data_IF_624681996836
#
_entry.id   IF_624681996836
#
_cell.length_a   1.000
_cell.length_b   1.000
_cell.length_c   1.000
_cell.angle_alpha   90.00
_cell.angle_beta   90.00
_cell.angle_gamma   90.00
#
_symmetry.space_group_name_H-M   'P 1'
#
loop_
_entity.id
_entity.type
_entity.pdbx_description
1 polymer ?
#
# COMPACT_ATOMS: atom_id res chain seq x y z
N UNK A 1 0.56 3.39 23.12
CA UNK A 1 1.50 2.18 22.58
C UNK A 1 2.23 3.05 21.32
N UNK A 2 1.89 3.58 20.39
CA UNK A 2 2.93 3.74 19.63
C UNK A 2 4.13 5.10 20.28
N UNK A 3 3.75 5.39 20.99
CA UNK A 3 4.57 6.51 21.44
C UNK A 3 5.33 5.76 22.78
N UNK A 4 5.00 4.87 23.45
CA UNK A 4 5.85 4.31 24.34
C UNK A 4 7.00 3.62 23.69
N UNK A 5 6.28 2.95 22.58
CA UNK A 5 7.70 1.94 21.15
C UNK A 5 8.70 3.03 20.79
N UNK A 6 8.19 4.26 20.85
CA UNK A 6 8.99 5.86 20.51
C UNK A 6 10.19 5.68 21.34
N UNK A 7 9.56 5.91 22.72
CA UNK A 7 10.52 6.33 24.20
C UNK A 7 11.24 5.50 24.17
N UNK A 8 11.27 3.93 23.44
CA UNK A 8 12.06 2.63 23.33
C UNK A 8 12.89 2.85 22.78
N UNK A 9 12.78 3.25 21.69
CA UNK A 9 13.91 2.94 20.68
C UNK A 9 15.68 3.59 21.18
N UNK A 10 16.56 2.78 21.00
CA UNK A 10 17.55 2.75 20.98
C UNK A 10 18.68 4.34 20.62
N UNK A 11 17.73 4.83 19.44
CA UNK A 11 18.21 6.00 18.71
C UNK A 11 17.02 6.81 18.70
N UNK A 12 17.01 8.25 18.17
CA UNK A 12 15.88 8.97 18.15
C UNK A 12 16.58 8.47 16.77
N UNK A 13 14.90 8.66 16.48
CA UNK A 13 14.33 8.67 14.55
C UNK A 13 15.37 9.93 14.09
N UNK A 14 15.51 10.28 12.37
CA UNK A 14 16.18 11.10 12.03
C UNK A 14 15.64 11.98 11.63
N UNK A 15 14.28 12.15 11.95
CA UNK A 15 13.29 13.11 11.54
C UNK A 15 12.31 13.57 12.94
N UNK A 16 11.77 14.78 13.18
CA UNK A 16 11.00 15.28 14.26
C UNK A 16 10.28 14.13 14.21
N UNK A 17 9.41 13.67 14.91
CA UNK A 17 7.76 13.11 14.90
C UNK A 17 7.00 14.17 15.91
N UNK A 18 5.87 14.42 15.07
CA UNK A 18 4.69 15.04 16.15
C UNK A 18 3.91 14.44 16.18
N UNK A 19 3.22 14.01 17.49
CA UNK A 19 2.46 13.28 17.78
C UNK A 19 0.86 14.54 18.00
N UNK A 20 -0.20 14.37 17.20
CA UNK A 20 -1.12 14.93 17.25
C UNK A 20 -2.48 14.48 17.62
N UNK A 21 -3.00 15.16 18.79
CA UNK A 21 -4.70 14.35 18.57
C UNK A 21 -5.02 15.75 18.62
N UNK A 22 -6.31 15.84 17.42
CA UNK A 22 -7.16 16.76 16.79
C UNK A 22 -8.55 16.51 17.30
N UNK A 23 -8.66 18.02 18.18
CA UNK A 23 -10.35 18.02 18.69
C UNK A 23 -11.11 18.77 17.40
N UNK A 24 -12.36 18.28 17.58
CA UNK A 24 -13.68 19.07 16.50
C UNK A 24 -13.52 18.33 14.94
N UNK A 25 -12.78 16.97 14.83
CA UNK A 25 -13.02 16.26 13.70
C UNK A 25 -14.13 15.76 13.23
N UNK A 26 -14.90 15.83 14.04
CA UNK A 26 -16.40 15.16 13.30
C UNK A 26 -17.54 16.60 13.34
N UNK A 27 -17.23 17.87 13.62
CA UNK A 27 -17.21 19.05 13.07
C UNK A 27 -16.91 19.44 11.89
N UNK A 28 -16.13 19.01 11.40
CA UNK A 28 -15.19 19.07 9.67
C UNK A 28 -14.08 19.62 9.90
N UNK A 29 -13.27 18.61 10.41
CA UNK A 29 -11.80 18.59 11.04
C UNK A 29 -11.47 19.63 11.23
N UNK A 30 -11.50 20.38 12.03
CA UNK A 30 -11.45 22.11 12.51
C UNK A 30 -10.45 21.57 13.28
N UNK A 31 -9.50 21.14 14.07
CA UNK A 31 -8.40 20.98 14.66
C UNK A 31 -7.53 20.78 13.33
N UNK A 32 -7.19 19.44 13.04
CA UNK A 32 -6.67 19.72 12.01
C UNK A 32 -6.12 20.63 10.68
N UNK A 33 -7.22 21.05 10.25
CA UNK A 33 -7.24 22.61 9.27
C UNK A 33 -6.97 23.72 10.46
N UNK A 34 -7.22 23.76 11.96
CA UNK A 34 -6.74 24.50 12.41
C UNK A 34 -5.14 24.89 12.49
N UNK A 35 -4.31 23.39 12.99
CA UNK A 35 -3.32 23.51 13.24
C UNK A 35 -2.33 23.73 11.81
N UNK A 36 -2.95 23.71 10.52
CA UNK A 36 -2.33 24.02 9.45
C UNK A 36 -2.28 24.96 8.77
N UNK A 37 -3.31 26.08 9.79
CA UNK A 37 -3.70 27.37 8.89
C UNK A 37 -2.42 27.80 10.16
N UNK A 38 -2.57 27.65 11.24
CA UNK A 38 -2.14 28.82 12.74
C UNK A 38 -1.00 27.39 13.22
N UNK A 39 -0.09 27.39 12.69
CA UNK A 39 1.16 26.38 13.25
C UNK A 39 2.11 26.73 14.46
N UNK A 40 1.62 26.19 15.63
CA UNK A 40 2.58 26.61 16.60
C UNK A 40 4.49 27.32 16.37
N UNK A 41 4.60 28.12 17.09
CA UNK A 41 5.88 28.42 17.03
C UNK A 41 7.25 27.87 16.75
N UNK A 42 7.15 26.93 18.01
CA UNK A 42 7.79 25.58 17.80
C UNK A 42 7.94 24.86 16.14
N UNK A 43 6.86 25.44 15.79
CA UNK A 43 7.20 24.18 14.35
C UNK A 43 7.62 25.28 12.98
N UNK A 44 8.11 26.69 13.18
CA UNK A 44 8.33 27.87 12.30
C UNK A 44 9.32 27.56 11.88
N UNK A 45 9.59 27.48 10.36
CA UNK A 45 10.45 27.10 9.89
C UNK A 45 10.38 25.58 9.38
N UNK A 46 9.39 24.71 9.60
CA UNK A 46 10.07 23.28 9.38
C UNK A 46 8.42 23.01 8.62
N UNK A 47 8.95 21.93 7.81
CA UNK A 47 7.93 21.23 7.05
C UNK A 47 7.71 19.83 7.31
N UNK A 48 6.50 19.80 7.43
CA UNK A 48 5.80 18.29 7.27
C UNK A 48 5.93 18.04 5.97
N UNK A 49 6.64 16.45 6.34
CA UNK A 49 6.66 16.17 5.00
C UNK A 49 5.94 14.72 4.86
N UNK A 50 5.41 14.11 5.86
CA UNK A 50 4.62 13.44 5.88
C UNK A 50 3.48 12.74 6.75
N UNK A 51 2.49 12.42 6.43
CA UNK A 51 1.55 12.55 7.81
C UNK A 51 1.08 11.06 7.82
N UNK A 52 0.48 10.48 8.78
CA UNK A 52 -0.05 9.38 9.12
C UNK A 52 -0.63 9.03 10.25
N UNK A 53 -2.18 9.00 9.67
CA UNK A 53 -3.60 9.11 10.73
C UNK A 53 -4.15 7.88 11.03
N UNK A 54 -4.83 7.90 12.25
CA UNK A 54 -5.30 6.57 12.38
C UNK A 54 -6.31 7.07 13.19
N UNK A 55 -7.55 6.38 12.20
CA UNK A 55 -8.82 6.38 12.68
C UNK A 55 -9.33 4.92 12.35
N UNK A 56 -10.50 4.81 13.39
CA UNK A 56 -11.32 3.82 13.99
C UNK A 56 -10.77 2.36 13.16
N UNK A 57 -9.29 2.64 14.16
CA UNK A 57 -8.40 0.75 14.25
C UNK A 57 -8.90 0.12 15.13
N UNK A 58 -9.71 0.25 16.28
CA UNK A 58 -10.18 -0.40 16.69
C UNK A 58 -11.01 -2.37 16.62
N UNK A 59 -11.25 -2.56 15.02
CA UNK A 59 -12.44 -3.25 14.46
C UNK A 59 -12.17 -4.02 13.44
N UNK A 60 -10.88 -4.16 13.52
CA UNK A 60 -10.08 -5.50 12.48
C UNK A 60 -11.13 -6.76 12.42
N UNK A 61 -11.91 -6.80 11.18
CA UNK A 61 -12.19 -7.82 10.83
C UNK A 61 -11.91 -8.52 9.16
N UNK A 62 -11.71 -10.15 9.33
CA UNK A 62 -11.49 -10.78 8.02
C UNK A 62 -9.72 -10.44 7.68
N UNK A 63 -9.02 -10.24 9.20
CA UNK A 63 -7.83 -9.25 8.53
C UNK A 63 -7.83 -8.42 7.87
N UNK A 64 -8.78 -7.65 7.14
CA UNK A 64 -8.85 -6.44 6.35
C UNK A 64 -8.73 -5.03 7.07
N UNK A 65 -7.79 -4.98 6.44
CA UNK A 65 -7.37 -3.00 6.80
C UNK A 65 -6.99 -2.29 5.52
N UNK A 66 -8.02 -1.01 5.61
CA UNK A 66 -8.19 -0.39 4.44
C UNK A 66 -7.18 0.95 4.76
N UNK A 67 -6.58 0.93 3.92
CA UNK A 67 -5.62 2.01 3.71
C UNK A 67 -5.36 3.23 2.59
N UNK A 68 -5.80 4.50 2.93
CA UNK A 68 -6.22 5.90 2.02
C UNK A 68 -5.12 6.43 2.04
N UNK A 69 -4.78 7.64 1.20
CA UNK A 69 -3.76 8.26 0.90
C UNK A 69 -2.72 7.34 0.07
N UNK A 70 -2.61 6.04 -0.46
CA UNK A 70 -1.43 5.49 -0.79
C UNK A 70 -0.60 6.27 -2.09
N UNK A 71 -1.67 6.84 -2.68
CA UNK A 71 -1.30 7.64 -3.93
C UNK A 71 -0.69 8.96 -4.24
N UNK A 72 -1.05 9.78 -2.73
CA UNK A 72 -0.07 10.74 -2.41
C UNK A 72 1.12 11.35 -2.73
N UNK A 73 2.26 9.73 -2.99
CA UNK A 73 3.26 9.69 -3.43
C UNK A 73 3.82 8.21 -4.37
N UNK A 74 5.08 8.49 -5.08
CA UNK A 74 5.03 7.13 -5.68
C UNK A 74 5.79 6.19 -4.49
N UNK A 75 5.26 4.58 -4.98
CA UNK A 75 5.46 3.40 -4.34
C UNK A 75 5.16 3.32 -2.48
N UNK A 76 4.23 4.49 -2.17
CA UNK A 76 3.81 4.21 -0.69
C UNK A 76 2.69 2.56 -0.74
N UNK A 77 2.08 2.83 -1.50
CA UNK A 77 1.66 1.07 -1.52
C UNK A 77 2.26 0.02 -1.72
N UNK A 78 3.65 -0.28 -1.93
CA UNK A 78 4.59 -0.97 -2.55
C UNK A 78 5.93 -1.30 -1.21
N UNK A 79 5.84 0.08 -0.38
CA UNK A 79 6.06 0.35 1.18
C UNK A 79 5.63 -0.27 2.01
N UNK A 80 4.19 -0.05 2.02
CA UNK A 80 3.27 -0.59 3.27
C UNK A 80 3.02 -1.97 2.85
N UNK A 81 2.94 -2.74 1.91
CA UNK A 81 3.20 -4.15 1.40
C UNK A 81 4.05 -4.53 2.03
N UNK A 82 5.58 -3.96 1.25
CA UNK A 82 6.73 -4.33 2.18
C UNK A 82 6.76 -4.78 3.76
N UNK A 83 6.43 -3.60 4.16
CA UNK A 83 6.28 -3.54 5.65
C UNK A 83 5.41 -5.01 6.21
N UNK A 84 3.95 -5.20 5.67
CA UNK A 84 3.21 -6.25 6.15
C UNK A 84 3.67 -7.36 6.06
N UNK A 85 4.64 -6.92 5.20
CA UNK A 85 4.91 -8.79 4.69
C UNK A 85 6.57 -9.16 5.36
N UNK A 86 6.89 -8.28 6.39
CA UNK A 86 8.09 -8.71 7.03
C UNK A 86 7.80 -9.62 7.94
N UNK A 87 7.08 -9.86 8.69
CA UNK A 87 6.67 -11.17 9.34
C UNK A 87 5.67 -11.87 9.42
N UNK A 88 5.83 -12.92 9.02
CA UNK A 88 4.57 -13.81 8.35
C UNK A 88 3.62 -14.32 9.78
N UNK A 89 3.77 -13.49 10.66
CA UNK A 89 2.98 -13.97 12.50
C UNK A 89 1.22 -13.19 11.94
N UNK A 90 1.67 -12.42 11.43
CA UNK A 90 0.02 -11.79 11.58
C UNK A 90 0.09 -10.94 10.14
N UNK A 91 -0.21 -11.37 9.14
CA UNK A 91 -0.53 -11.14 7.47
C UNK A 91 -1.81 -10.36 7.28
N UNK A 92 -2.26 -8.97 7.20
CA UNK A 92 -3.31 -8.38 7.11
C UNK A 92 -3.28 -8.39 5.46
N UNK A 93 -4.64 -8.66 5.29
CA UNK A 93 -5.16 -8.30 3.62
C UNK A 93 -5.74 -6.41 3.66
N UNK A 94 -4.38 -5.96 2.82
CA UNK A 94 -4.11 -4.74 2.42
C UNK A 94 -5.40 -4.32 1.36
N UNK A 95 -6.45 -3.20 1.58
CA UNK A 95 -7.19 -2.88 0.89
C UNK A 95 -7.19 -1.14 0.52
N UNK A 96 -6.50 -1.37 -0.27
CA UNK A 96 -5.90 0.31 -0.95
C UNK A 96 -6.77 1.26 -1.28
N UNK A 97 -7.67 2.12 -0.55
CA UNK A 97 -8.67 2.99 -1.33
C UNK A 97 -8.05 4.07 -1.91
N UNK A 98 -8.80 4.67 -3.37
CA UNK A 98 -7.76 5.85 -3.78
C UNK A 98 -8.57 7.14 -3.61
N UNK A 99 -9.87 6.65 -3.33
CA UNK A 99 -10.47 8.23 -2.67
C UNK A 99 -9.70 9.04 -2.04
N UNK A 100 -9.85 10.06 -2.07
CA UNK A 100 -9.91 11.64 -1.54
C UNK A 100 -10.88 12.50 -1.00
N UNK A 101 -11.31 12.03 0.34
CA UNK A 101 -12.80 12.45 0.83
C UNK A 101 -12.30 13.32 2.01
N UNK A 102 -13.10 14.26 2.69
CA UNK A 102 -12.69 15.22 3.62
C UNK A 102 -13.74 14.52 4.73
N UNK A 103 -13.14 12.80 5.21
CA UNK A 103 -13.82 12.02 6.29
C UNK A 103 -12.82 11.78 6.96
N UNK A 104 -12.48 12.54 7.12
CA UNK A 104 -10.64 12.27 8.39
C UNK A 104 -9.95 13.36 8.06
N UNK A 105 -9.09 13.17 9.46
CA UNK A 105 -8.32 14.61 9.59
C UNK A 105 -7.11 14.11 8.32
N UNK A 106 -6.50 13.04 7.76
CA UNK A 106 -5.59 12.94 6.69
C UNK A 106 -5.51 13.83 5.76
N UNK A 107 -7.15 14.51 5.11
CA UNK A 107 -7.52 14.92 4.23
C UNK A 107 -7.12 16.29 4.20
N UNK A 108 -7.03 17.22 5.32
CA UNK A 108 -6.13 18.56 5.54
C UNK A 108 -4.76 18.50 5.15
N UNK A 109 -4.04 17.52 5.09
CA UNK A 109 -2.63 17.24 4.77
C UNK A 109 -2.68 16.79 3.37
N UNK A 110 -3.49 15.85 2.81
CA UNK A 110 -3.15 16.00 1.20
C UNK A 110 -3.57 17.19 0.83
N UNK A 111 -4.52 18.39 1.14
CA UNK A 111 -5.06 19.53 0.54
C UNK A 111 -3.87 20.38 0.78
N UNK A 112 -3.15 20.36 1.77
CA UNK A 112 -1.69 21.00 1.97
C UNK A 112 -0.37 20.40 1.24
N UNK A 113 -0.82 19.20 0.41
CA UNK A 113 0.29 18.97 -0.38
C UNK A 113 1.21 18.41 0.58
N UNK A 114 0.94 17.48 1.31
CA UNK A 114 1.61 16.44 2.59
C UNK A 114 1.49 15.17 2.29
N UNK A 115 2.15 14.37 1.45
CA UNK A 115 2.02 12.70 1.37
C UNK A 115 1.35 12.34 2.77
N UNK A 116 -0.19 11.39 2.60
CA UNK A 116 -0.44 10.94 4.17
C UNK A 116 -1.05 9.38 3.29
N UNK A 117 -0.93 8.56 4.84
CA UNK A 117 -1.65 7.18 4.84
C UNK A 117 -2.57 7.08 5.95
N UNK A 118 -3.39 6.83 5.79
CA UNK A 118 -4.75 6.50 6.70
C UNK A 118 -4.72 4.94 6.79
N UNK A 119 -4.61 4.81 7.82
CA UNK A 119 -5.44 3.57 8.79
C UNK A 119 -6.72 3.23 8.91
N UNK A 120 -7.32 2.50 8.50
CA UNK A 120 -8.54 2.08 8.94
C UNK A 120 -9.37 0.68 8.87
N UNK A 121 -9.86 0.36 9.68
CA UNK A 121 -10.64 -0.95 10.04
C UNK A 121 -12.55 -1.20 9.21
N UNK A 122 -12.48 -0.01 8.84
CA UNK A 122 -14.01 -0.32 7.91
C UNK A 122 -15.09 0.16 9.02
N UNK A 123 -16.10 0.79 8.48
CA UNK A 123 -17.45 1.34 9.56
C UNK A 123 -17.83 -0.08 9.99
N UNK A 124 -18.92 0.08 10.58
CA UNK A 124 -19.57 -0.48 11.36
C UNK A 124 -21.24 -0.11 11.50
N UNK A 125 -22.04 -0.76 12.10
CA UNK A 125 -23.53 -0.78 12.50
C UNK A 125 -23.22 0.29 13.62
N UNK A 126 -22.57 0.32 14.59
CA UNK A 126 -22.37 1.43 15.89
C UNK A 126 -21.73 2.63 15.11
N UNK A 127 -21.26 2.98 14.28
CA UNK A 127 -20.49 4.81 14.12
C UNK A 127 -21.54 5.18 14.13
N UNK A 128 -21.05 6.45 14.63
CA UNK A 128 -21.88 7.60 15.59
C UNK A 128 -23.11 7.39 16.45
N UNK A 129 -23.25 6.35 16.94
CA UNK A 129 -24.24 5.96 18.09
C UNK A 129 -23.58 5.64 19.50
N UNK A 130 -24.27 6.42 20.48
CA UNK A 130 -23.86 5.63 21.84
C UNK A 130 -23.92 3.91 21.85
N UNK A 131 -24.12 3.27 21.04
CA UNK A 131 -24.14 1.81 21.11
C UNK A 131 -22.29 1.38 20.69
N UNK A 132 -21.59 2.67 20.02
CA UNK A 132 -20.46 2.10 20.22
C UNK A 132 -19.17 2.52 21.18
N UNK A 133 -19.28 0.57 22.01
CA UNK A 133 -18.69 1.01 23.45
C UNK A 133 -17.25 0.00 23.54
N UNK A 134 -16.18 0.07 24.51
CA UNK A 134 -15.78 -0.54 24.43
C UNK A 134 -15.23 -2.28 24.37
N UNK A 135 -16.45 -2.89 24.84
CA UNK A 135 -16.28 -3.97 25.09
C UNK A 135 -16.56 -4.35 23.10
N UNK A 136 -16.89 -3.94 22.47
CA UNK A 136 -17.03 -4.18 20.62
C UNK A 136 -15.58 -4.29 20.26
N UNK A 137 -14.39 -3.76 20.61
CA UNK A 137 -13.23 -3.24 20.60
C UNK A 137 -12.14 -4.86 20.91
N UNK A 138 -12.00 -5.10 19.34
CA UNK A 138 -10.51 -6.07 19.01
C UNK A 138 -9.20 -5.59 19.15
N UNK A 139 -8.90 -5.90 20.81
CA UNK A 139 -7.94 -5.65 20.95
C UNK A 139 -6.85 -6.29 20.47
N UNK A 140 -6.82 -7.58 20.22
CA UNK A 140 -5.72 -8.58 19.38
C UNK A 140 -5.82 -7.95 17.92
N UNK A 141 -6.79 -7.75 17.47
CA UNK A 141 -6.57 -6.77 16.04
C UNK A 141 -5.73 -6.09 15.73
N UNK A 142 -6.18 -5.04 16.78
CA UNK A 142 -5.50 -3.62 16.89
C UNK A 142 -3.68 -3.66 16.77
N UNK A 143 -3.46 -4.78 17.43
CA UNK A 143 -1.83 -4.86 17.45
C UNK A 143 -1.54 -4.88 16.22
N UNK A 144 -1.60 -5.84 15.23
CA UNK A 144 -0.94 -5.89 13.55
C UNK A 144 -1.14 -4.47 13.08
N UNK A 145 -2.33 -4.08 13.40
CA UNK A 145 -2.46 -2.15 12.80
C UNK A 145 -1.78 -1.50 13.32
N UNK A 146 -1.03 -1.63 14.31
CA UNK A 146 -0.01 -0.36 15.32
C UNK A 146 0.77 -0.73 14.57
N UNK A 147 1.40 -1.31 14.45
CA UNK A 147 3.19 -2.58 14.52
C UNK A 147 2.98 -2.19 12.76
N UNK A 148 1.87 -2.06 11.63
CA UNK A 148 2.39 -1.75 10.22
C UNK A 148 2.45 -0.37 10.26
N UNK A 149 1.60 0.43 11.42
CA UNK A 149 1.74 2.14 11.46
C UNK A 149 3.24 2.15 11.95
N UNK A 150 3.44 1.92 13.11
CA UNK A 150 4.87 2.44 13.60
C UNK A 150 6.13 1.87 12.29
N UNK A 151 5.87 0.33 12.00
CA UNK A 151 6.73 0.36 10.69
C UNK A 151 6.97 1.11 9.88
N UNK A 152 5.82 1.35 9.56
CA UNK A 152 5.45 2.25 8.32
C UNK A 152 6.18 3.69 9.02
N UNK A 153 6.14 4.47 10.30
CA UNK A 153 6.14 5.72 11.05
C UNK A 153 8.49 5.49 10.67
N UNK A 154 8.39 4.36 11.13
CA UNK A 154 10.01 4.75 10.88
C UNK A 154 10.65 4.65 9.54
N UNK A 155 10.17 3.96 9.17
CA UNK A 155 10.58 3.67 7.52
C UNK A 155 10.83 5.26 7.16
N UNK A 156 9.67 6.10 6.84
CA UNK A 156 9.79 7.06 6.96
C UNK A 156 10.49 8.22 7.43
N UNK A 157 10.41 8.19 8.89
CA UNK A 157 11.02 8.92 9.93
C UNK A 157 12.75 8.47 9.72
N UNK A 158 13.36 7.34 9.54
CA UNK A 158 14.62 7.20 8.97
C UNK A 158 15.10 7.35 7.43
N UNK A 159 14.22 7.26 6.37
CA UNK A 159 14.45 7.33 5.34
C UNK A 159 15.80 8.20 5.07
N UNK A 160 16.98 7.48 4.49
CA UNK A 160 18.25 8.61 3.55
C UNK A 160 18.13 9.46 2.90
N UNK A 161 17.42 8.76 2.11
CA UNK A 161 17.00 9.24 0.42
C UNK A 161 15.85 11.07 0.30
N UNK A 162 16.02 11.09 -0.72
CA UNK A 162 14.97 12.23 -1.22
C UNK A 162 13.52 12.38 -0.66
N UNK A 163 13.29 13.25 0.25
CA UNK A 163 11.70 13.61 0.12
C UNK A 163 10.90 13.07 -0.41
N UNK A 164 10.00 12.13 0.26
CA UNK A 164 8.74 11.49 -0.27
C UNK A 164 8.15 13.37 -0.98
N UNK A 165 8.14 12.91 -2.41
CA UNK A 165 7.39 14.45 -3.30
C UNK A 165 5.66 14.06 -3.27
N UNK A 166 5.02 14.64 -3.15
CA UNK A 166 3.40 14.57 -3.11
C UNK A 166 3.28 14.35 -4.98
N UNK A 167 2.28 13.95 -4.90
CA UNK A 167 1.97 13.33 -5.96
C UNK A 167 0.00 14.12 -6.54
N UNK A 168 0.76 15.42 -6.86
CA UNK A 168 -0.81 16.18 -7.17
C UNK A 168 -1.91 15.30 -8.31
N UNK A 169 -1.22 14.06 -9.09
CA UNK A 169 -2.30 13.06 -9.74
C UNK A 169 -3.23 12.73 -9.25
N UNK A 170 -2.84 12.06 -7.86
CA UNK A 170 -3.59 11.70 -6.90
C UNK A 170 -5.08 11.82 -6.69
N UNK A 171 -4.98 13.43 -6.69
CA UNK A 171 -6.40 14.07 -6.79
C UNK A 171 -7.33 13.96 -8.06
N UNK A 172 -7.28 13.57 -8.77
CA UNK A 172 -7.61 12.77 -10.07
C UNK A 172 -7.71 11.47 -10.48
N UNK A 173 -7.49 10.71 -9.38
CA UNK A 173 -7.88 9.43 -9.21
C UNK A 173 -9.00 9.08 -8.60
N UNK A 174 -9.32 8.22 -8.31
CA UNK A 174 -10.38 7.23 -7.46
C UNK A 174 -10.76 6.09 -7.50
N UNK A 175 -11.63 5.12 -6.71
CA UNK A 175 -11.62 3.55 -6.84
C UNK A 175 -12.44 3.37 -8.45
N UNK A 176 -12.82 4.19 -8.84
CA UNK A 176 -13.16 4.19 -10.14
C UNK A 176 -11.62 4.00 -11.62
N UNK A 177 -11.06 4.90 -10.95
CA UNK A 177 -9.57 4.90 -12.17
C UNK A 177 -8.85 3.30 -11.86
N UNK A 178 -9.07 3.36 -10.32
CA UNK A 178 -8.77 1.47 -9.87
C UNK A 178 -8.97 0.23 -10.26
N UNK A 179 -10.20 0.64 -10.14
CA UNK A 179 -11.27 -0.57 -11.05
C UNK A 179 -10.59 -0.59 -12.85
N UNK A 180 -10.51 0.38 -13.45
CA UNK A 180 -10.21 0.74 -14.38
C UNK A 180 -8.89 0.00 -14.92
N UNK A 181 -8.15 0.37 -14.15
CA UNK A 181 -6.74 0.06 -14.19
C UNK A 181 -6.59 -1.16 -13.78
N UNK A 182 -7.27 -2.28 -12.82
CA UNK A 182 -7.00 -3.41 -12.77
C UNK A 182 -8.72 -4.18 -13.85
N UNK A 183 -8.79 -3.93 -14.81
CA UNK A 183 -9.69 -4.44 -15.27
C UNK A 183 -9.47 -5.48 -16.50
N UNK A 184 -9.88 -6.65 -16.49
CA UNK A 184 -9.25 -7.55 -17.60
C UNK A 184 -8.92 -6.87 -18.64
N UNK A 185 -8.31 -7.35 -19.36
CA UNK A 185 -7.73 -7.23 -20.42
C UNK A 185 -7.99 -8.38 -21.55
N UNK A 186 -8.30 -8.33 -22.77
CA UNK A 186 -8.27 -9.66 -23.49
C UNK A 186 -6.79 -10.28 -24.22
N UNK A 187 -6.00 -11.26 -24.03
CA UNK A 187 -4.97 -11.38 -24.43
C UNK A 187 -5.30 -12.97 -25.64
N UNK A 188 -5.42 -12.79 -26.84
CA UNK A 188 -5.80 -13.97 -27.63
C UNK A 188 -5.17 -15.11 -27.93
N UNK A 189 -6.11 -16.11 -27.72
CA UNK A 189 -4.91 -17.01 -28.11
C UNK A 189 -4.17 -17.12 -29.32
N UNK A 190 -2.64 -17.56 -28.81
CA UNK A 190 -1.53 -17.52 -30.06
C UNK A 190 -1.21 -16.20 -29.65
N UNK A 191 -1.42 -15.44 -28.94
CA UNK A 191 -0.38 -14.27 -28.78
C UNK A 191 0.87 -14.36 -28.65
N UNK A 192 1.80 -13.72 -29.05
CA UNK A 192 3.38 -14.01 -28.59
C UNK A 192 3.49 -13.37 -27.17
N UNK A 193 4.33 -14.37 -26.74
CA UNK A 193 4.99 -13.77 -25.51
C UNK A 193 4.95 -15.14 -24.82
N UNK A 194 6.48 -15.23 -24.20
CA UNK A 194 6.86 -16.56 -24.07
C UNK A 194 5.85 -16.96 -22.20
N UNK A 195 5.88 -15.97 -21.76
CA UNK A 195 5.17 -16.09 -20.48
C UNK A 195 3.47 -16.01 -20.28
N UNK A 196 3.38 -15.68 -21.32
CA UNK A 196 1.13 -15.66 -21.45
C UNK A 196 0.99 -14.57 -20.52
N UNK A 197 1.50 -13.36 -20.30
CA UNK A 197 0.93 -12.36 -19.56
C UNK A 197 0.50 -10.82 -20.24
N UNK A 198 -0.31 -9.98 -19.58
CA UNK A 198 -0.33 -8.75 -20.43
C UNK A 198 -0.61 -7.93 -19.06
N UNK A 199 0.08 -6.70 -19.29
CA UNK A 199 0.57 -5.85 -17.55
C UNK A 199 -0.01 -4.69 -18.36
N UNK A 200 -0.02 -4.08 -17.08
CA UNK A 200 -0.30 -1.96 -17.37
C UNK A 200 0.25 -1.28 -15.90
N UNK A 201 0.81 -0.77 -16.64
CA UNK A 201 1.83 0.16 -15.67
C UNK A 201 1.03 1.00 -14.99
N UNK A 202 1.57 1.14 -13.81
CA UNK A 202 0.88 2.09 -12.58
C UNK A 202 1.67 3.40 -11.97
N UNK A 203 1.42 4.54 -12.75
CA UNK A 203 1.86 5.87 -12.34
C UNK A 203 2.37 5.60 -11.02
N UNK A 204 1.63 5.51 -9.84
CA UNK A 204 2.05 5.90 -8.60
C UNK A 204 2.96 4.28 -7.98
N UNK A 205 2.88 3.51 -9.05
CA UNK A 205 3.96 2.19 -7.98
C UNK A 205 4.64 1.63 -9.66
N UNK A 206 5.85 2.35 -10.33
CA UNK A 206 6.47 1.99 -11.44
C UNK A 206 6.79 0.50 -11.47
N UNK A 207 7.52 0.59 -10.37
CA UNK A 207 8.05 -0.88 -9.97
C UNK A 207 7.29 -2.37 -9.37
N UNK A 208 5.85 -2.06 -9.90
CA UNK A 208 4.92 -3.04 -9.32
C UNK A 208 3.85 -3.03 -10.56
N UNK A 209 4.33 -3.35 -11.73
CA UNK A 209 2.98 -3.06 -12.73
C UNK A 209 1.78 -4.33 -12.23
N UNK A 210 0.69 -4.22 -13.10
CA UNK A 210 -0.66 -5.08 -12.81
C UNK A 210 -1.02 -5.91 -13.73
N UNK A 211 -1.14 -6.94 -13.60
CA UNK A 211 -1.79 -7.90 -14.45
C UNK A 211 -2.96 -7.77 -14.60
N UNK A 212 -2.58 -7.83 -15.99
CA UNK A 212 -4.37 -7.61 -16.19
C UNK A 212 -5.15 -8.25 -17.69
N UNK A 213 -4.21 -9.35 -18.22
CA UNK A 213 -4.48 -10.75 -18.83
C UNK A 213 -3.45 -11.79 -18.72
N UNK A 214 -3.56 -12.93 -18.54
CA UNK A 214 -3.51 -14.44 -18.92
C UNK A 214 -3.78 -14.93 -19.28
N UNK A 215 -2.63 -15.56 -20.80
CA UNK A 215 -3.20 -16.35 -21.35
C UNK A 215 -3.53 -17.77 -21.04
N UNK A 216 -4.50 -18.29 -21.55
CA UNK A 216 -4.92 -20.13 -20.98
C UNK A 216 -3.77 -21.05 -21.09
N UNK A 217 -3.17 -22.00 -20.32
CA UNK A 217 -2.21 -22.69 -20.65
C UNK A 217 -1.06 -22.10 -20.66
N UNK A 218 -1.06 -21.12 -20.20
CA UNK A 218 0.76 -20.03 -20.32
C UNK A 218 1.46 -20.22 -18.73
N UNK A 219 2.79 -21.00 -18.97
CA UNK A 219 3.15 -20.77 -17.50
C UNK A 219 3.14 -20.22 -16.81
N UNK A 220 2.66 -18.89 -16.91
CA UNK A 220 2.03 -17.88 -15.57
C UNK A 220 0.74 -18.43 -15.28
N UNK A 221 -0.02 -19.00 -16.03
CA UNK A 221 -1.31 -19.44 -15.35
C UNK A 221 -1.03 -20.59 -14.70
N UNK A 222 -0.67 -21.56 -15.10
CA UNK A 222 -0.21 -22.53 -14.29
C UNK A 222 0.74 -22.69 -13.59
N UNK A 223 1.34 -21.37 -13.49
CA UNK A 223 2.05 -21.03 -11.41
C UNK A 223 1.01 -20.45 -10.71
N UNK A 224 -0.26 -20.40 -10.90
CA UNK A 224 -1.18 -19.86 -10.28
C UNK A 224 -1.38 -18.20 -9.95
N UNK A 225 -0.38 -17.31 -11.07
CA UNK A 225 -0.84 -15.98 -11.47
C UNK A 225 -2.42 -15.35 -11.61
N UNK A 226 -2.40 -14.93 -11.00
CA UNK A 226 -4.16 -14.12 -11.04
C UNK A 226 -4.29 -12.74 -11.61
N UNK A 227 -5.17 -12.38 -12.59
CA UNK A 227 -5.59 -10.83 -12.60
C UNK A 227 -5.58 -10.13 -11.64
N UNK A 228 -5.04 -8.96 -11.55
CA UNK A 228 -4.78 -8.30 -10.30
C UNK A 228 -3.53 -8.31 -9.42
N UNK A 229 -3.17 -9.09 -9.94
CA UNK A 229 -1.69 -9.03 -9.18
C UNK A 229 -0.56 -8.18 -9.60
N UNK A 230 0.30 -7.52 -8.29
CA UNK A 230 1.17 -6.73 -9.30
C UNK A 230 2.40 -7.63 -9.09
N UNK A 231 3.64 -7.50 -10.12
CA UNK A 231 4.44 -8.25 -10.12
C UNK A 231 5.51 -7.27 -9.24
N UNK A 232 6.35 -8.06 -8.48
CA UNK A 232 7.26 -6.98 -7.47
C UNK A 232 8.99 -7.48 -7.59
N UNK A 233 9.24 -8.41 -7.91
CA UNK A 233 10.31 -9.10 -8.69
C UNK A 233 10.46 -10.02 -9.54
N UNK A 234 12.17 -10.56 -10.18
CA UNK A 234 11.96 -11.47 -11.09
C UNK A 234 13.25 -12.39 -10.69
N UNK A 235 13.42 -13.36 -10.38
CA UNK A 235 15.06 -14.15 -9.84
C UNK A 235 15.57 -13.18 -8.67
N UNK A 236 14.47 -13.20 -7.49
CA UNK A 236 15.23 -12.27 -6.19
C UNK A 236 15.46 -10.74 -6.19
N UNK A 237 15.07 -10.20 -8.24
CA UNK A 237 15.57 -9.05 -7.84
C UNK A 237 14.52 -8.04 -8.33
N UNK A 238 14.23 -6.55 -7.29
CA UNK A 238 13.13 -5.83 -7.39
C UNK A 238 12.80 -5.19 -8.66
N UNK A 239 11.77 -5.24 -9.47
CA UNK A 239 12.12 -4.52 -10.29
C UNK A 239 11.57 -3.06 -10.70
N UNK A 240 11.93 -2.33 -11.58
CA UNK A 240 12.05 -0.79 -11.38
C UNK A 240 10.81 -0.42 -12.27
N UNK A 241 10.52 -0.34 -12.98
CA UNK A 241 9.30 -0.43 -14.54
C UNK A 241 9.29 -1.23 -15.18
N UNK A 242 8.24 -1.41 -15.93
CA UNK A 242 7.33 -1.97 -16.78
C UNK A 242 8.49 -3.06 -18.01
N UNK A 243 9.50 -1.67 -18.02
CA UNK A 243 10.62 -1.72 -19.04
C UNK A 243 11.47 -3.03 -18.56
N UNK A 244 11.93 -3.37 -17.56
CA UNK A 244 12.97 -3.83 -16.63
C UNK A 244 12.33 -5.12 -16.79
N UNK A 245 10.78 -5.24 -15.98
CA UNK A 245 10.15 -6.45 -15.97
C UNK A 245 10.07 -7.12 -17.00
N UNK A 246 9.68 -6.30 -19.06
CA UNK A 246 9.96 -7.25 -19.72
C UNK A 246 11.25 -7.54 -20.57
N UNK A 247 12.47 -6.96 -20.06
CA UNK A 247 13.94 -6.83 -19.97
C UNK A 247 14.45 -8.57 -19.48
N UNK A 248 13.71 -8.25 -18.11
CA UNK A 248 13.87 -9.56 -17.27
C UNK A 248 13.87 -11.09 -17.90
N UNK A 249 12.31 -10.83 -18.11
CA UNK A 249 11.34 -12.34 -18.17
C UNK A 249 11.79 -12.22 -19.96
N UNK A 250 12.37 -11.77 -20.84
CA UNK A 250 12.93 -11.93 -22.20
C UNK A 250 14.34 -12.46 -21.72
N UNK A 251 14.95 -12.02 -20.92
CA UNK A 251 16.29 -13.01 -20.67
C UNK A 251 16.51 -14.10 -19.78
N UNK A 252 15.51 -14.02 -19.50
CA UNK A 252 15.44 -15.87 -19.30
C UNK A 252 15.90 -17.04 -19.85
N UNK A 253 16.93 -17.62 -19.74
CA UNK A 253 17.46 -18.87 -20.59
C UNK A 253 15.98 -19.62 -21.11
N UNK A 254 15.95 -20.39 -22.37
CA UNK A 254 14.88 -21.36 -22.41
C UNK A 254 14.81 -22.63 -21.26
N UNK A 255 14.10 -23.08 -20.81
CA UNK A 255 13.54 -24.38 -20.04
C UNK A 255 14.59 -23.98 -18.64
N UNK A 256 15.02 -22.77 -18.07
CA UNK A 256 15.51 -22.71 -17.21
C UNK A 256 14.70 -22.19 -15.40
N UNK A 257 13.44 -21.57 -15.94
CA UNK A 257 12.28 -21.60 -15.51
C UNK A 257 12.71 -19.97 -14.98
N UNK A 258 11.64 -19.26 -13.81
CA UNK A 258 11.65 -17.79 -13.34
C UNK A 258 11.19 -17.93 -12.15
N UNK A 259 11.52 -17.32 -11.37
CA UNK A 259 10.78 -17.02 -9.79
C UNK A 259 10.47 -15.78 -9.94
N UNK A 260 9.24 -15.65 -9.77
CA UNK A 260 8.29 -13.93 -9.88
C UNK A 260 7.80 -14.12 -8.30
N UNK A 261 8.23 -12.59 -8.08
CA UNK A 261 7.53 -12.08 -6.21
C UNK A 261 6.06 -11.58 -6.79
N UNK A 262 5.05 -11.75 -6.81
CA UNK A 262 3.35 -10.62 -6.81
C UNK A 262 3.22 -10.61 -5.49
N UNK A 263 2.82 -9.22 -5.60
CA UNK A 263 1.83 -8.88 -4.52
C UNK A 263 0.47 -8.81 -4.62
N UNK A 264 -0.58 -10.06 -4.00
CA UNK A 264 -1.70 -10.42 -3.80
C UNK A 264 -2.04 -9.65 -2.95
N UNK A 265 -3.39 -8.28 -2.88
CA UNK A 265 -3.94 -7.98 -1.72
C UNK A 265 -3.08 -7.62 -0.32
N UNK A 266 -2.14 -7.30 -0.80
CA UNK A 266 -0.92 -6.88 0.35
C UNK A 266 -0.32 -8.20 0.72
N UNK A 267 -0.46 -9.11 0.26
CA UNK A 267 0.48 -10.27 0.60
C UNK A 267 1.69 -11.09 -0.28
N UNK A 268 2.59 -11.09 -0.10
CA UNK A 268 3.85 -11.56 -1.34
C UNK A 268 3.52 -13.04 -1.63
N UNK A 269 3.47 -13.20 -2.66
CA UNK A 269 3.38 -14.86 -3.32
C UNK A 269 4.30 -15.20 -4.32
N UNK A 270 5.46 -16.54 -4.21
CA UNK A 270 6.52 -16.52 -4.43
C UNK A 270 5.83 -17.85 -6.04
N UNK A 271 5.55 -16.66 -7.01
CA UNK A 271 5.40 -17.97 -8.18
C UNK A 271 6.67 -18.86 -9.03
N UNK A 272 6.58 -19.75 -9.23
CA UNK A 272 7.72 -20.28 -10.25
C UNK A 272 7.12 -20.56 -11.79
N UNK A 273 7.64 -19.91 -12.86
CA UNK A 273 6.92 -20.28 -14.11
C UNK A 273 8.15 -21.10 -14.73
N UNK A 274 7.81 -21.92 -15.50
CA UNK A 274 8.36 -23.08 -16.59
C UNK A 274 7.71 -23.20 -17.72
N UNK A 275 8.37 -23.39 -18.69
CA UNK A 275 8.31 -23.48 -19.30
C UNK A 275 8.68 -24.66 -20.26
N UNK A 276 9.15 -25.77 -19.68
CA UNK A 276 9.32 -27.04 -20.02
C UNK A 276 7.62 -27.68 -20.24
N UNK A 277 7.87 -28.51 -21.61
CA UNK A 277 6.88 -29.53 -21.59
C UNK A 277 6.72 -30.50 -20.51
N UNK A 278 5.27 -30.98 -19.66
CA UNK A 278 5.11 -31.16 -19.37
C UNK A 278 4.67 -32.82 -19.93
N UNK A 279 6.22 -33.79 -20.22
CA UNK A 279 5.78 -34.79 -20.95
C UNK A 279 4.83 -35.87 -19.45
N UNK A 280 3.48 -35.47 -20.61
CA UNK A 280 2.44 -36.55 -20.19
C UNK A 280 3.25 -38.10 -20.62
N UNK A 281 3.37 -38.55 -19.24
CA UNK A 281 2.96 -40.26 -19.12
C UNK A 281 1.49 -40.79 -19.84
#
# INVERSE_FOLDING_TARGET
EIVKKLASLPDPCRRTILIAFWDGEEQGLLGSKHFLSNRPESMKGKKIIFSINLDMIGRLRNEQLSIFGTRSAIGLETLITRINNRSERHLMELIFNWEITPDSDHHPFLVAEVPTIMFHTGLHSDYHRPSDDSHLINFAGIEPVLELSFQTLLQIANNTGDKILFRREAFRESNSSRKKLNSKAFLPKGSPGRWGIGIRNDSANPGSPVVVAIREGSPAERSGLRIKDRICKVNGVPIIDQKDLMKRLSGVPLYSGVDVVVSRRGKFLNLHWTDKEVRGF
#
